data_IF_785820757194
#
_entry.id   IF_785820757194
#
_cell.length_a   1.000
_cell.length_b   1.000
_cell.length_c   1.000
_cell.angle_alpha   90.00
_cell.angle_beta   90.00
_cell.angle_gamma   90.00
#
_symmetry.space_group_name_H-M   'P 1'
#
loop_
_entity.id
_entity.type
_entity.pdbx_description
1 polymer ?
#
# COMPACT_ATOMS: atom_id res chain seq x y z
N UNK A 1 -10.38 1.40 -25.06
CA UNK A 1 -10.15 0.10 -24.30
C UNK A 1 -8.83 -0.69 -25.11
N UNK A 2 -8.26 0.05 -25.93
CA UNK A 2 -7.18 -0.69 -26.58
C UNK A 2 -6.45 -1.53 -26.54
N UNK A 3 -5.70 -1.18 -24.80
CA UNK A 3 -4.85 -1.72 -23.91
C UNK A 3 -5.50 -2.86 -22.64
N UNK A 4 -6.68 -3.47 -23.00
CA UNK A 4 -7.85 -4.25 -22.29
C UNK A 4 -6.47 -5.67 -22.09
N UNK A 5 -6.33 -5.55 -20.53
CA UNK A 5 -5.07 -6.59 -19.87
C UNK A 5 -3.51 -6.68 -20.41
N UNK A 6 -3.42 -5.78 -21.27
CA UNK A 6 -1.83 -5.71 -21.84
C UNK A 6 -1.66 -3.91 -21.95
N UNK A 7 0.14 -3.98 -21.79
CA UNK A 7 0.27 -2.32 -22.10
C UNK A 7 0.91 -2.03 -23.63
N UNK A 8 1.55 -1.23 -23.49
CA UNK A 8 1.87 -0.38 -25.14
C UNK A 8 2.46 -1.21 -25.66
N UNK A 9 3.44 -2.09 -25.18
CA UNK A 9 4.08 -2.16 -25.88
C UNK A 9 3.81 -4.46 -26.23
N UNK A 10 2.32 -4.12 -25.73
CA UNK A 10 1.27 -5.35 -25.74
C UNK A 10 1.77 -6.75 -24.81
N UNK A 11 2.42 -6.12 -23.83
CA UNK A 11 2.92 -7.38 -22.41
C UNK A 11 2.15 -7.45 -22.18
N UNK A 12 1.63 -8.79 -21.52
CA UNK A 12 0.64 -9.24 -20.19
C UNK A 12 0.96 -8.06 -19.09
N UNK A 13 -0.04 -7.33 -18.84
CA UNK A 13 -0.20 -6.24 -17.54
C UNK A 13 0.41 -6.97 -16.25
N UNK A 14 -0.10 -8.06 -16.12
CA UNK A 14 0.30 -8.91 -14.52
C UNK A 14 1.96 -9.27 -15.19
N UNK A 15 2.66 -10.01 -16.60
CA UNK A 15 3.66 -9.82 -16.23
C UNK A 15 4.90 -8.23 -16.31
N UNK A 16 4.42 -7.25 -16.57
CA UNK A 16 4.90 -5.70 -16.30
C UNK A 16 4.77 -5.64 -15.19
N UNK A 17 3.65 -6.19 -14.34
CA UNK A 17 3.56 -5.48 -12.91
C UNK A 17 4.64 -6.24 -12.36
N UNK A 18 4.93 -7.77 -12.33
CA UNK A 18 5.81 -8.40 -11.74
C UNK A 18 7.42 -7.84 -11.93
N UNK A 19 7.72 -7.59 -13.47
CA UNK A 19 8.77 -6.99 -13.62
C UNK A 19 9.22 -5.48 -13.32
N UNK A 20 8.04 -4.83 -12.75
CA UNK A 20 8.31 -3.28 -11.77
C UNK A 20 8.33 -3.71 -10.64
N UNK A 21 7.60 -4.51 -10.23
CA UNK A 21 8.00 -4.46 -8.47
C UNK A 21 9.15 -5.47 -8.18
N UNK A 22 10.32 -6.25 -8.75
CA UNK A 22 11.39 -7.00 -8.66
C UNK A 22 12.35 -5.98 -9.36
N UNK A 23 12.44 -4.66 -10.23
CA UNK A 23 12.96 -3.62 -10.29
C UNK A 23 13.20 -2.69 -9.17
N UNK A 24 11.94 -2.37 -8.69
CA UNK A 24 11.45 -1.49 -7.38
C UNK A 24 12.00 -1.70 -6.46
N UNK A 25 12.11 -3.26 -5.92
CA UNK A 25 12.92 -4.08 -4.68
C UNK A 25 13.79 -3.93 -4.86
N UNK A 26 14.83 -4.31 -6.17
CA UNK A 26 16.00 -4.10 -6.12
C UNK A 26 17.32 -2.71 -6.84
N UNK A 27 15.77 -1.67 -6.44
CA UNK A 27 16.29 -0.37 -6.45
C UNK A 27 16.97 0.16 -7.85
N UNK A 28 16.76 -0.58 -9.05
CA UNK A 28 16.90 -0.30 -10.68
C UNK A 28 16.39 0.58 -10.92
N UNK A 29 16.50 1.56 -11.39
CA UNK A 29 15.78 3.15 -11.45
C UNK A 29 15.33 3.09 -12.88
N UNK A 30 16.45 2.71 -13.68
CA UNK A 30 16.19 2.67 -15.32
C UNK A 30 15.00 1.67 -16.05
N UNK A 31 15.53 0.54 -15.48
CA UNK A 31 14.44 -0.70 -15.69
C UNK A 31 12.89 -0.38 -15.22
N UNK A 32 12.59 0.31 -13.92
CA UNK A 32 11.70 0.37 -13.17
C UNK A 32 10.92 2.06 -14.32
N UNK A 33 11.56 2.75 -14.58
CA UNK A 33 11.06 3.44 -15.55
C UNK A 33 10.86 3.00 -16.88
N UNK A 34 11.08 2.18 -17.19
CA UNK A 34 10.76 1.56 -18.35
C UNK A 34 9.74 0.97 -18.50
N UNK A 35 9.17 0.27 -17.02
CA UNK A 35 7.88 -0.65 -17.07
C UNK A 35 6.59 0.38 -16.39
N UNK A 36 7.06 1.11 -15.86
CA UNK A 36 6.05 2.44 -15.70
C UNK A 36 5.85 3.40 -16.91
N UNK A 37 6.63 3.90 -17.46
CA UNK A 37 6.02 3.74 -18.60
C UNK A 37 5.56 3.23 -20.09
N UNK A 38 5.62 1.73 -19.65
CA UNK A 38 4.53 0.89 -20.54
C UNK A 38 3.16 1.19 -19.55
N UNK A 39 2.79 1.22 -18.35
CA UNK A 39 1.56 1.78 -17.91
C UNK A 39 0.93 3.16 -18.39
N UNK A 40 1.63 3.72 -18.20
CA UNK A 40 1.94 5.23 -18.61
C UNK A 40 1.14 5.21 -19.89
N UNK A 41 1.50 5.08 -21.25
CA UNK A 41 1.79 4.90 -22.22
C UNK A 41 -0.01 4.33 -23.04
N UNK A 42 0.06 2.93 -21.88
CA UNK A 42 -1.09 2.38 -22.02
C UNK A 42 -2.08 3.11 -21.26
N UNK A 43 -2.23 3.95 -20.70
CA UNK A 43 -3.23 4.60 -19.63
C UNK A 43 -3.59 4.27 -18.76
N UNK A 44 -3.26 2.76 -17.97
CA UNK A 44 -3.64 2.17 -17.02
C UNK A 44 -2.80 3.01 -15.63
N UNK A 45 -3.08 4.44 -15.36
CA UNK A 45 -3.15 5.27 -14.09
C UNK A 45 -3.48 4.46 -13.10
N UNK A 46 -4.11 3.55 -12.68
CA UNK A 46 -5.14 3.75 -11.88
C UNK A 46 -4.41 1.62 -11.18
N UNK A 47 -4.38 1.32 -12.19
CA UNK A 47 -3.33 0.14 -11.76
C UNK A 47 -2.00 0.43 -11.15
N UNK A 48 -1.47 1.41 -12.47
CA UNK A 48 0.28 2.16 -12.07
C UNK A 48 0.24 2.50 -10.40
N UNK A 49 -0.91 3.25 -9.69
CA UNK A 49 -1.04 4.01 -8.49
C UNK A 49 -1.32 2.58 -7.78
N UNK A 50 -2.44 2.15 -7.50
CA UNK A 50 -2.28 0.60 -6.85
C UNK A 50 -1.22 0.17 -6.33
N UNK A 51 -0.42 -0.31 -7.66
CA UNK A 51 0.75 -0.86 -8.11
C UNK A 51 2.20 -0.19 -7.04
N UNK A 52 2.34 1.06 -7.08
CA UNK A 52 3.50 1.71 -6.61
C UNK A 52 2.76 2.01 -4.73
N UNK A 53 1.14 2.28 -4.45
CA UNK A 53 1.18 2.26 -3.22
C UNK A 53 1.26 1.24 -2.48
N UNK A 54 1.14 -0.15 -2.82
CA UNK A 54 0.98 -1.51 -2.64
C UNK A 54 2.65 -1.53 -2.05
N UNK A 55 3.46 -1.39 -3.33
CA UNK A 55 4.64 -1.29 -3.07
C UNK A 55 5.65 -0.64 -1.92
N UNK A 56 5.21 0.77 -1.91
CA UNK A 56 5.49 1.47 -0.53
C UNK A 56 4.94 0.90 1.06
N UNK A 57 3.77 0.71 1.04
CA UNK A 57 3.21 0.27 2.01
C UNK A 57 3.80 -1.37 2.77
N UNK A 58 4.15 -2.15 0.98
CA UNK A 58 4.92 -3.96 2.12
C UNK A 58 6.39 -3.54 2.15
N UNK A 59 6.69 -2.79 1.53
CA UNK A 59 8.41 -3.06 0.95
C UNK A 59 9.23 -1.51 1.53
N UNK A 60 8.93 -0.64 2.01
CA UNK A 60 8.90 0.48 2.43
C UNK A 60 8.83 0.81 3.77
N UNK A 61 7.58 1.01 3.84
CA UNK A 61 6.69 1.54 5.54
C UNK A 61 7.72 2.28 5.79
N UNK A 62 7.89 1.51 7.10
CA UNK A 62 9.17 2.65 8.43
C UNK A 62 10.38 2.80 7.95
N UNK A 63 10.74 2.05 6.67
CA UNK A 63 12.10 2.88 5.82
C UNK A 63 12.00 3.68 5.50
N UNK A 64 10.78 4.51 4.96
CA UNK A 64 10.36 6.14 5.01
C UNK A 64 9.02 6.76 5.47
N UNK A 65 9.19 6.95 6.27
CA UNK A 65 7.88 7.33 7.44
C UNK A 65 7.43 8.66 6.42
N UNK A 66 8.03 9.70 5.76
CA UNK A 66 7.51 10.64 4.80
C UNK A 66 6.77 10.00 3.81
N UNK A 67 7.06 8.93 3.70
CA UNK A 67 6.82 8.68 2.37
C UNK A 67 5.13 8.54 1.88
N UNK A 68 4.56 8.25 2.65
CA UNK A 68 2.98 8.44 2.45
C UNK A 68 2.49 9.94 2.22
N UNK A 69 3.22 10.65 3.07
CA UNK A 69 2.66 12.23 2.45
C UNK A 69 3.32 12.35 1.53
N UNK A 70 4.49 12.60 0.90
CA UNK A 70 4.73 12.69 -0.06
C UNK A 70 4.11 11.74 -1.58
N UNK A 71 3.46 10.53 -1.25
CA UNK A 71 2.73 9.86 -2.44
C UNK A 71 1.16 10.78 -2.46
N UNK A 72 0.80 11.37 -1.34
CA UNK A 72 -0.37 11.79 -1.42
C UNK A 72 -0.74 13.54 -2.38
N UNK A 73 0.39 14.22 -2.03
CA UNK A 73 0.73 15.17 -2.38
C UNK A 73 1.16 14.67 -4.12
N UNK A 74 1.67 13.86 -4.41
CA UNK A 74 2.02 13.51 -5.92
C UNK A 74 0.67 13.01 -6.62
N UNK A 75 -0.37 12.37 -5.76
CA UNK A 75 -1.83 12.01 -6.31
C UNK A 75 -2.85 13.32 -6.35
N UNK A 76 -2.64 13.99 -5.58
CA UNK A 76 -3.40 15.26 -5.80
C UNK A 76 -2.72 16.28 -6.63
N UNK A 77 -1.69 16.42 -6.99
CA UNK A 77 -1.49 16.67 -8.37
C UNK A 77 -1.44 16.44 -9.44
N UNK A 78 -1.04 14.70 -9.09
CA UNK A 78 -1.70 13.99 -10.69
C UNK A 78 -3.54 14.45 -11.10
N UNK A 79 -4.54 14.01 -9.81
CA UNK A 79 -5.48 14.58 -9.84
C UNK A 79 -6.16 15.97 -10.48
N UNK A 80 -5.61 16.92 -9.61
CA UNK A 80 -5.24 18.45 -10.30
C UNK A 80 -4.90 18.39 -11.97
N UNK A 81 -3.77 17.23 -12.60
CA UNK A 81 -3.67 17.79 -13.91
C UNK A 81 -4.92 16.87 -14.87
N UNK A 82 -5.18 15.93 -14.06
CA UNK A 82 -7.07 15.68 -14.89
C UNK A 82 -7.89 16.11 -14.86
N UNK A 83 -7.70 17.02 -13.45
CA UNK A 83 -9.08 17.31 -13.87
C UNK A 83 -9.06 19.15 -14.45
N UNK A 84 -7.56 19.55 -14.74
CA UNK A 84 -6.92 20.60 -15.84
C UNK A 84 -7.63 20.32 -17.06
N UNK A 85 -8.89 19.32 -17.45
CA UNK A 85 -9.10 19.33 -18.90
C UNK A 85 -8.72 18.06 -19.49
N UNK A 86 -8.15 16.62 -18.87
CA UNK A 86 -7.60 15.62 -19.55
C UNK A 86 -9.24 14.53 -19.10
N UNK A 87 -9.88 15.24 -18.61
CA UNK A 87 -10.90 13.73 -17.95
C UNK A 87 -10.89 12.84 -18.92
N UNK A 88 -11.65 13.44 -20.01
CA UNK A 88 -12.18 12.58 -21.11
C UNK A 88 -11.07 12.29 -22.20
N UNK A 89 -9.43 12.42 -22.06
CA UNK A 89 -9.00 12.45 -23.52
C UNK A 89 -7.41 11.20 -22.84
N UNK A 90 -7.70 10.63 -22.41
CA UNK A 90 -6.40 9.65 -22.17
C UNK A 90 -5.32 9.76 -23.41
N UNK A 91 -5.77 9.98 -24.49
CA UNK A 91 -4.40 10.33 -25.28
C UNK A 91 -3.94 11.43 -24.81
N UNK A 92 -3.89 12.43 -24.52
CA UNK A 92 -3.46 14.01 -24.36
C UNK A 92 -2.60 12.84 -22.91
N UNK A 93 -3.55 12.63 -22.06
CA UNK A 93 -2.90 12.83 -20.84
C UNK A 93 -1.70 12.00 -20.58
N UNK A 94 -1.91 10.63 -21.88
CA UNK A 94 -0.82 9.76 -21.99
C UNK A 94 1.01 10.76 -22.59
N UNK A 95 0.87 11.67 -23.25
CA UNK A 95 1.37 12.41 -23.89
C UNK A 95 1.62 14.02 -23.06
N UNK A 96 1.10 13.91 -21.95
CA UNK A 96 1.65 15.04 -20.94
C UNK A 96 2.98 15.03 -20.44
N UNK A 97 3.32 15.99 -20.94
CA UNK A 97 5.12 15.74 -19.74
C UNK A 97 5.16 15.84 -18.40
N UNK A 98 4.26 16.52 -18.04
CA UNK A 98 4.38 16.75 -16.52
C UNK A 98 3.68 15.49 -15.47
N UNK A 99 2.94 14.39 -16.28
CA UNK A 99 2.67 13.15 -16.22
C UNK A 99 3.50 12.16 -15.57
N UNK A 100 4.61 12.26 -17.12
CA UNK A 100 5.81 11.27 -17.42
C UNK A 100 6.49 11.85 -16.57
N UNK A 101 7.01 12.99 -16.11
CA UNK A 101 8.03 13.46 -14.95
C UNK A 101 7.52 13.08 -13.44
N UNK A 102 6.24 13.12 -13.06
CA UNK A 102 5.47 12.56 -11.78
C UNK A 102 5.75 11.62 -11.57
N UNK A 103 5.82 10.34 -12.32
CA UNK A 103 5.76 8.94 -12.33
C UNK A 103 7.19 8.40 -12.28
N UNK A 104 7.68 9.02 -13.63
CA UNK A 104 9.78 9.37 -13.04
C UNK A 104 9.98 9.33 -11.65
N UNK A 105 9.74 10.53 -11.11
CA UNK A 105 10.33 11.48 -9.73
C UNK A 105 9.51 10.40 -8.77
N UNK A 106 8.21 9.81 -8.90
CA UNK A 106 8.04 8.58 -8.06
C UNK A 106 8.70 7.48 -7.90
N UNK A 107 9.09 6.79 -9.10
CA UNK A 107 9.89 5.53 -9.31
C UNK A 107 11.26 5.70 -8.69
N UNK A 108 11.90 6.89 -8.40
CA UNK A 108 13.17 7.26 -8.27
C UNK A 108 13.27 7.20 -6.81
N UNK A 109 11.96 8.18 -6.12
CA UNK A 109 11.92 7.89 -4.65
C UNK A 109 11.99 6.57 -3.97
N UNK A 110 10.84 5.77 -4.73
CA UNK A 110 10.65 4.02 -4.32
C UNK A 110 11.83 3.37 -4.65
N UNK A 111 12.82 3.59 -5.68
CA UNK A 111 13.95 2.95 -5.69
C UNK A 111 15.23 3.03 -4.67
N UNK A 112 15.42 4.36 -4.46
CA UNK A 112 16.56 4.98 -3.32
C UNK A 112 16.12 5.15 -1.98
N UNK A 113 14.19 4.79 -1.59
CA UNK A 113 14.12 4.56 -0.18
C UNK A 113 14.48 3.24 0.28
N UNK A 114 14.93 3.45 1.48
CA UNK A 114 15.56 2.11 2.63
C UNK A 114 14.10 1.48 2.37
N UNK A 115 14.36 -0.04 1.84
CA UNK A 115 13.26 -1.30 2.04
C UNK A 115 13.40 -1.63 3.38
N UNK A 116 11.90 -2.13 3.89
CA UNK A 116 12.38 -2.47 5.45
C UNK A 116 10.82 -3.31 5.35
N UNK A 117 10.92 -4.30 5.29
CA UNK A 117 9.59 -5.37 5.66
C UNK A 117 9.38 -5.55 7.21
N UNK A 118 8.59 -5.05 7.72
CA UNK A 118 7.79 -4.88 8.75
C UNK A 118 7.50 -5.87 9.12
N UNK A 119 6.61 -6.89 8.24
CA UNK A 119 5.41 -7.87 8.36
C UNK A 119 6.25 -9.15 7.85
N UNK A 120 5.86 -10.50 8.65
CA UNK A 120 6.09 -11.58 8.55
C UNK A 120 4.74 -11.70 7.44
N UNK A 121 4.27 -12.35 5.96
CA UNK A 121 3.32 -12.77 6.22
C UNK A 121 2.53 -13.73 6.91
N UNK A 122 1.67 -13.25 8.10
CA UNK A 122 0.91 -14.40 8.42
C UNK A 122 -0.24 -14.62 7.69
N UNK A 123 -0.02 -16.57 7.60
CA UNK A 123 -1.23 -16.95 7.19
C UNK A 123 -2.34 -16.55 8.18
N UNK A 124 -3.26 -15.97 7.92
CA UNK A 124 -4.86 -16.18 8.71
C UNK A 124 -5.71 -17.33 7.94
N UNK A 125 -5.91 -17.98 9.31
CA UNK A 125 -7.15 -19.16 8.82
C UNK A 125 -7.75 -18.91 9.69
N UNK A 126 -9.27 -19.69 9.41
CA UNK A 126 -10.36 -19.05 10.31
C UNK A 126 -10.56 -19.89 11.28
N UNK A 127 -9.34 -21.06 11.97
CA UNK A 127 -9.29 -21.21 13.01
C UNK A 127 -8.39 -20.32 13.81
N UNK A 128 -7.78 -19.16 13.38
CA UNK A 128 -7.12 -18.03 14.32
C UNK A 128 -8.41 -16.63 14.80
N UNK A 129 -9.81 -17.23 14.23
CA UNK A 129 -10.85 -16.46 14.79
C UNK A 129 -11.97 -17.85 15.79
N UNK A 130 -11.22 -18.44 15.96
CA UNK A 130 -12.35 -19.36 17.06
C UNK A 130 -11.68 -19.25 18.23
N UNK A 131 -12.29 -18.53 19.02
CA UNK A 131 -12.41 -18.20 20.62
C UNK A 131 -11.30 -19.22 21.09
N UNK A 132 -11.99 -20.18 21.00
CA UNK A 132 -11.63 -21.73 22.09
C UNK A 132 -10.28 -21.93 21.93
N UNK A 133 -9.56 -21.55 20.61
CA UNK A 133 -8.30 -22.22 20.46
C UNK A 133 -7.48 -20.67 20.55
N UNK A 134 -7.96 -19.53 20.30
CA UNK A 134 -7.63 -17.95 21.23
C UNK A 134 -6.89 -18.03 22.70
N UNK A 135 -7.95 -18.81 23.18
CA UNK A 135 -7.91 -18.23 24.47
C UNK A 135 -6.53 -18.25 25.49
N UNK A 136 -5.79 -19.75 24.96
CA UNK A 136 -4.59 -19.85 25.97
C UNK A 136 -3.56 -18.79 24.70
N UNK A 137 -3.25 -18.32 24.12
CA UNK A 137 -2.58 -17.18 23.41
C UNK A 137 -3.15 -16.08 24.19
N UNK A 138 -3.43 -15.76 24.96
CA UNK A 138 -4.18 -14.95 25.55
C UNK A 138 -3.41 -14.13 27.09
N UNK A 139 -3.16 -13.00 26.99
CA UNK A 139 -2.46 -12.84 28.17
C UNK A 139 -2.58 -11.97 29.07
N UNK A 140 -3.83 -10.90 28.12
CA UNK A 140 -4.93 -10.47 29.90
C UNK A 140 -5.15 -11.08 30.74
N UNK A 141 -4.89 -10.86 31.77
CA UNK A 141 -5.75 -11.13 32.97
C UNK A 141 -6.97 -11.63 33.15
N UNK A 142 -7.96 -10.85 32.25
CA UNK A 142 -9.42 -10.96 32.34
C UNK A 142 -9.85 -10.03 30.60
N UNK A 143 -11.04 -9.91 30.78
CA UNK A 143 -11.99 -9.21 29.56
C UNK A 143 -12.47 -7.65 29.50
N UNK A 144 -12.14 -7.61 30.58
CA UNK A 144 -12.75 -5.80 31.38
C UNK A 144 -11.82 -4.40 30.32
N UNK A 145 -10.72 -5.11 30.29
CA UNK A 145 -10.09 -3.51 29.36
C UNK A 145 -10.75 -3.37 27.93
N UNK A 146 -11.68 -4.11 27.46
CA UNK A 146 -11.95 -3.81 26.18
C UNK A 146 -13.72 -3.34 26.14
N UNK A 147 -14.44 -3.21 27.61
CA UNK A 147 -15.42 -3.05 27.81
C UNK A 147 -15.88 -1.51 27.70
N UNK A 148 -14.98 -0.61 27.75
CA UNK A 148 -15.20 0.61 27.86
C UNK A 148 -14.86 1.14 26.31
N UNK A 149 -14.23 0.47 25.43
CA UNK A 149 -14.23 0.79 24.02
C UNK A 149 -14.77 0.21 23.20
N UNK A 150 -15.38 -1.24 23.07
CA UNK A 150 -16.14 -1.52 22.52
C UNK A 150 -17.36 -1.35 22.60
N UNK A 151 -18.08 -1.57 21.43
CA UNK A 151 -19.41 -1.09 21.17
C UNK A 151 -20.28 -2.16 20.37
N UNK A 152 -21.83 -2.17 20.96
CA UNK A 152 -22.75 -2.84 20.46
C UNK A 152 -22.66 -3.15 18.73
N UNK A 153 -22.04 -2.49 18.27
CA UNK A 153 -21.85 -2.49 16.54
C UNK A 153 -21.13 -3.32 15.98
N UNK A 154 -19.79 -3.27 16.69
CA UNK A 154 -18.40 -3.93 16.69
C UNK A 154 -19.11 -5.65 16.56
N UNK A 155 -17.92 -6.11 15.59
CA UNK A 155 -17.94 -7.06 15.20
C UNK A 155 -17.16 -8.70 16.43
N UNK A 156 -18.26 -9.17 17.41
CA UNK A 156 -17.93 -10.13 18.28
C UNK A 156 -16.45 -10.60 17.94
N UNK A 157 -15.97 -10.76 17.05
CA UNK A 157 -14.74 -11.78 16.87
C UNK A 157 -13.45 -10.22 17.56
N UNK A 158 -14.03 -9.09 17.17
CA UNK A 158 -12.82 -7.86 17.45
C UNK A 158 -13.14 -7.76 19.12
N UNK A 159 -13.64 -8.48 19.80
CA UNK A 159 -13.99 -7.88 21.64
C UNK A 159 -12.33 -8.69 21.78
N UNK A 160 -11.85 -9.73 22.01
CA UNK A 160 -10.55 -10.59 22.22
C UNK A 160 -9.79 -9.35 21.57
N UNK A 161 -9.67 -9.32 20.57
CA UNK A 161 -8.33 -8.74 19.78
C UNK A 161 -8.04 -7.19 20.99
N UNK A 162 -9.07 -6.15 20.81
CA UNK A 162 -9.18 -5.09 21.44
C UNK A 162 -8.88 -5.47 22.73
N UNK A 163 -9.71 -6.65 23.59
CA UNK A 163 -9.11 -6.41 25.09
C UNK A 163 -7.76 -6.65 25.24
N UNK A 164 -7.02 -7.48 24.53
CA UNK A 164 -5.61 -7.62 24.60
C UNK A 164 -4.47 -6.80 23.55
N UNK A 165 -5.31 -5.66 23.03
CA UNK A 165 -4.58 -4.00 22.49
C UNK A 165 -4.08 -3.73 23.76
N UNK A 166 -5.84 -3.29 24.37
CA UNK A 166 -5.84 -2.07 25.15
C UNK A 166 -5.06 -2.53 27.07
N UNK A 167 -5.28 -3.65 27.25
CA UNK A 167 -4.37 -4.51 28.16
C UNK A 167 -3.11 -4.23 28.21
N UNK A 168 -2.61 -4.38 27.03
CA UNK A 168 -0.59 -4.62 26.75
C UNK A 168 -0.34 -2.44 26.55
N UNK A 169 -1.10 -1.87 26.20
CA UNK A 169 -1.04 -0.72 26.12
C UNK A 169 -1.13 -0.01 27.58
N UNK A 170 -1.95 -0.56 28.76
CA UNK A 170 -1.94 -0.27 30.53
C UNK A 170 -0.70 -0.69 30.83
N UNK A 171 -0.47 -1.55 30.46
CA UNK A 171 0.94 -2.53 31.16
C UNK A 171 1.82 -1.37 30.33
N UNK A 172 2.12 -1.05 29.49
CA UNK A 172 3.64 0.16 28.93
C UNK A 172 3.53 1.59 30.00
N UNK A 173 2.07 1.58 29.95
CA UNK A 173 2.08 2.96 31.05
C UNK A 173 2.64 2.72 32.31
N UNK A 174 2.05 1.83 33.24
CA UNK A 174 2.57 1.26 34.21
C UNK A 174 4.29 1.18 34.60
N UNK A 175 5.20 1.07 33.50
CA UNK A 175 6.09 0.87 33.39
C UNK A 175 6.87 1.99 32.56
N UNK A 176 6.21 3.21 32.35
CA UNK A 176 6.88 4.22 32.04
C UNK A 176 7.06 5.22 33.63
N UNK A 177 6.47 5.02 34.63
CA UNK A 177 6.70 5.63 35.97
C UNK A 177 7.11 4.97 36.71
#
# INVERSE_FOLDING_TARGET
KEFKGITFSKYKKSAVKKELLNNLSSGKIEPSCYWVSEFVCAGHYIDLWDILLQFSSKHIHLGNPKLPIYLDMRLTFFKDIVNGGYQDNILKLRNNIKVRKLFAEIVCVLCLSKKKNTFDSIKITQNDFNIAEITYKLTANNTSYARTIFKDEDPNELFIAINEFSWNISKKQQNSN
#
